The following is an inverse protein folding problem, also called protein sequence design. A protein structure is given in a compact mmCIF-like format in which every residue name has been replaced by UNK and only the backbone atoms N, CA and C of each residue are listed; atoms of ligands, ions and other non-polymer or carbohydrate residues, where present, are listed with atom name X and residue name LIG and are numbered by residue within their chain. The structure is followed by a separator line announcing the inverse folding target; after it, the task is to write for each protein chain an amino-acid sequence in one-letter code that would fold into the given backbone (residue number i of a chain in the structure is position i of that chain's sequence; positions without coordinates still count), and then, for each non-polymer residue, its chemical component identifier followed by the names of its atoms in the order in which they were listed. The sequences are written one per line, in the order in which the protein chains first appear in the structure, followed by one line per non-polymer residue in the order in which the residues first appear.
data_IF_441630008356
#
_entry.id   IF_441630008356
#
_cell.length_a   1.000
_cell.length_b   1.000
_cell.length_c   1.000
_cell.angle_alpha   90.00
_cell.angle_beta   90.00
_cell.angle_gamma   90.00
#
_symmetry.space_group_name_H-M   'P 1'
#
loop_
_entity.id
_entity.type
_entity.pdbx_description
1 polymer ?
#
# COMPACT_ATOMS: atom_id res chain seq x y z
N UNK A 1 -7.91 -29.96 -11.42
CA UNK A 1 -8.76 -28.98 -12.44
C UNK A 1 -8.33 -28.88 -13.71
N UNK A 2 -9.23 -29.05 -14.81
CA UNK A 2 -8.72 -29.10 -16.29
C UNK A 2 -9.02 -27.80 -16.50
N UNK A 3 -7.76 -27.54 -16.76
CA UNK A 3 -7.24 -26.54 -17.63
C UNK A 3 -7.52 -26.02 -19.19
N UNK A 4 -8.08 -27.14 -19.62
CA UNK A 4 -8.02 -27.39 -21.22
C UNK A 4 -9.00 -25.99 -21.47
N UNK A 5 -9.74 -25.73 -20.54
CA UNK A 5 -11.15 -25.13 -20.97
C UNK A 5 -10.85 -22.90 -20.27
N UNK A 6 -9.69 -23.32 -19.81
CA UNK A 6 -9.38 -21.61 -19.30
C UNK A 6 -8.59 -20.81 -20.81
N UNK A 7 -8.90 -20.03 -21.30
CA UNK A 7 -8.60 -19.13 -22.04
C UNK A 7 -7.71 -17.87 -21.57
N UNK A 8 -7.83 -17.26 -20.75
CA UNK A 8 -6.96 -16.03 -20.14
C UNK A 8 -6.76 -16.45 -18.85
N UNK A 9 -5.82 -15.31 -18.15
CA UNK A 9 -5.29 -15.63 -16.62
C UNK A 9 -4.96 -14.07 -16.94
N UNK A 10 -5.43 -13.62 -15.81
CA UNK A 10 -5.20 -12.39 -15.13
C UNK A 10 -4.55 -12.36 -13.94
N UNK A 11 -3.22 -11.87 -14.08
CA UNK A 11 -2.40 -11.93 -12.68
C UNK A 11 -2.26 -10.43 -12.10
N UNK A 12 -2.74 -9.84 -10.78
CA UNK A 12 -2.31 -8.83 -10.13
C UNK A 12 -0.59 -8.86 -10.14
N UNK A 13 -0.46 -7.58 -9.59
CA UNK A 13 1.25 -7.77 -8.79
C UNK A 13 1.42 -7.59 -7.46
N UNK A 14 1.08 -6.95 -6.86
CA UNK A 14 1.24 -6.89 -5.27
C UNK A 14 0.52 -7.70 -4.77
N UNK A 15 1.35 -9.07 -3.84
CA UNK A 15 0.96 -10.55 -3.42
C UNK A 15 0.17 -11.28 -4.40
N UNK A 16 0.53 -10.89 -5.39
CA UNK A 16 -0.09 -12.34 -6.43
C UNK A 16 1.60 -12.59 -7.22
N UNK A 17 2.43 -11.69 -7.64
CA UNK A 17 3.08 -11.92 -8.29
C UNK A 17 4.47 -11.52 -7.74
N UNK A 18 4.50 -10.69 -6.79
CA UNK A 18 5.44 -10.18 -5.62
C UNK A 18 5.07 -10.65 -4.28
N UNK A 19 5.87 -10.52 -3.75
CA UNK A 19 5.68 -11.01 -2.20
C UNK A 19 6.52 -9.44 -1.23
N UNK A 20 6.00 -7.81 -1.82
CA UNK A 20 6.13 -7.12 -1.60
C UNK A 20 5.42 -6.29 -0.55
N UNK A 21 4.80 -6.79 0.20
CA UNK A 21 3.77 -6.32 1.20
C UNK A 21 4.63 -6.08 2.27
N UNK A 22 5.72 -6.83 2.74
CA UNK A 22 6.38 -6.08 3.58
C UNK A 22 6.97 -5.29 3.30
N UNK A 23 7.67 -4.92 2.28
CA UNK A 23 8.21 -3.75 1.53
C UNK A 23 7.51 -2.07 2.04
N UNK A 24 6.25 -2.82 1.19
CA UNK A 24 5.26 -1.75 0.89
C UNK A 24 4.98 -1.07 2.52
N UNK A 25 5.00 -2.09 3.40
CA UNK A 25 4.37 -1.69 4.82
C UNK A 25 5.86 -0.74 5.42
N UNK A 26 6.73 -1.22 5.37
CA UNK A 26 8.27 -0.39 5.41
C UNK A 26 8.41 1.11 5.16
N UNK A 27 8.04 1.20 3.86
CA UNK A 27 7.96 2.70 3.13
C UNK A 27 7.00 3.34 3.80
N UNK A 28 5.77 2.91 4.33
CA UNK A 28 4.66 3.60 4.44
C UNK A 28 5.21 3.89 6.10
N UNK A 29 5.53 2.80 6.80
CA UNK A 29 6.10 3.43 8.10
C UNK A 29 7.13 4.17 8.20
N UNK A 30 8.01 4.61 7.09
CA UNK A 30 8.90 5.67 6.66
C UNK A 30 8.38 6.77 6.58
N UNK A 31 7.31 6.97 5.90
CA UNK A 31 6.41 8.27 5.49
C UNK A 31 5.80 8.46 7.27
N UNK A 32 4.98 7.48 7.95
CA UNK A 32 4.21 8.08 8.70
C UNK A 32 5.29 8.29 10.27
N UNK A 33 6.42 7.69 10.17
CA UNK A 33 7.37 8.35 11.25
C UNK A 33 8.14 9.73 10.88
N UNK A 34 8.17 10.45 9.68
CA UNK A 34 8.22 11.57 9.40
C UNK A 34 7.19 12.39 9.88
N UNK A 35 6.21 11.85 9.44
CA UNK A 35 4.99 12.91 10.09
C UNK A 35 4.19 12.92 11.83
N UNK A 36 5.31 12.13 12.54
CA UNK A 36 4.83 11.94 13.65
C UNK A 36 3.75 11.32 13.92
N UNK A 37 3.57 10.21 12.70
CA UNK A 37 2.50 9.39 13.21
C UNK A 37 2.44 7.64 13.51
N UNK A 38 1.71 7.15 14.50
CA UNK A 38 1.78 6.14 14.47
C UNK A 38 2.19 4.94 13.33
N UNK A 39 3.20 4.34 13.64
CA UNK A 39 3.55 2.82 12.82
C UNK A 39 2.90 1.85 12.73
N UNK A 40 2.29 1.17 11.46
CA UNK A 40 2.22 -0.33 11.59
C UNK A 40 3.04 -1.24 11.84
N UNK A 41 2.02 -2.06 12.34
CA UNK A 41 2.76 -3.58 12.93
C UNK A 41 2.06 -4.10 11.30
N UNK A 42 2.04 -5.56 11.44
CA UNK A 42 1.77 -6.29 9.86
C UNK A 42 0.84 -6.72 10.41
N UNK A 43 -0.13 -7.22 11.19
CA UNK A 43 -1.38 -7.35 11.26
C UNK A 43 -2.64 -6.04 11.25
N UNK A 44 -1.88 -4.92 11.93
CA UNK A 44 -2.71 -3.67 11.53
C UNK A 44 -2.70 -3.38 10.00
N UNK A 45 -1.62 -3.25 9.42
CA UNK A 45 -1.56 -3.29 8.09
C UNK A 45 -2.00 -4.26 7.11
N UNK A 46 -2.64 -5.29 7.11
CA UNK A 46 -3.61 -6.60 6.63
C UNK A 46 -4.65 -6.25 6.75
N UNK A 47 -4.98 -5.28 8.05
CA UNK A 47 -6.41 -5.32 8.75
C UNK A 47 -7.07 -3.68 7.92
N UNK A 48 -6.58 -3.29 7.52
CA UNK A 48 -6.91 -1.43 6.87
C UNK A 48 -6.47 -1.05 5.48
N UNK A 49 -5.06 -2.00 4.95
CA UNK A 49 -5.35 -1.86 3.54
C UNK A 49 -6.37 -1.91 2.46
N UNK A 50 -6.60 -1.29 1.71
CA UNK A 50 -8.05 -1.06 1.24
C UNK A 50 -7.60 -0.30 -0.17
N UNK A 51 -8.24 -0.63 -1.30
CA UNK A 51 -8.57 0.34 -2.70
C UNK A 51 -9.56 1.09 -2.33
N UNK A 52 -9.71 2.37 -2.72
CA UNK A 52 -8.98 3.15 -3.45
C UNK A 52 -7.56 3.24 -2.40
N UNK A 53 -6.26 3.67 -2.71
CA UNK A 53 -5.58 3.71 -1.68
C UNK A 53 -5.35 5.02 -0.96
N UNK A 54 -6.04 5.98 -1.64
CA UNK A 54 -6.15 7.48 -0.96
C UNK A 54 -7.27 7.09 0.51
N UNK A 55 -8.35 5.97 0.35
CA UNK A 55 -8.87 5.72 1.63
C UNK A 55 -8.30 5.15 2.79
N UNK A 56 -6.76 4.25 2.13
CA UNK A 56 -5.97 3.92 3.12
C UNK A 56 -4.92 4.89 3.84
N UNK A 57 -4.72 5.63 2.89
CA UNK A 57 -3.27 6.85 3.55
C UNK A 57 -4.59 7.77 4.97
N UNK A 58 -6.03 7.81 4.71
CA UNK A 58 -6.48 8.45 5.83
C UNK A 58 -6.81 7.50 7.09
N UNK A 59 -7.29 6.21 6.69
CA UNK A 59 -6.70 5.35 7.97
C UNK A 59 -6.18 4.94 8.58
N UNK A 60 -4.85 5.58 7.78
CA UNK A 60 -3.30 5.57 8.64
C UNK A 60 -3.17 7.31 9.29
N UNK A 61 -3.39 7.94 8.71
CA UNK A 61 -3.44 9.28 9.76
C UNK A 61 -3.23 10.01 8.94
N UNK A 62 -3.32 10.28 7.70
CA UNK A 62 -3.54 11.43 6.53
C UNK A 62 -3.99 12.15 6.84
N UNK A 63 -3.94 13.51 6.86
CA UNK A 63 -5.11 14.78 6.17
C UNK A 63 -4.98 15.51 5.59
N UNK A 64 -5.06 15.93 4.27
CA UNK A 64 -4.93 16.39 3.22
C UNK A 64 -5.29 17.90 3.39
N UNK A 65 -5.19 18.55 4.83
CA UNK A 65 -5.02 19.91 5.18
C UNK A 65 -3.66 20.33 4.72
N UNK A 66 -2.43 19.57 5.21
CA UNK A 66 -0.91 20.32 5.29
C UNK A 66 -0.16 19.41 4.03
N UNK A 67 -1.08 18.53 3.30
CA UNK A 67 -0.01 17.50 2.01
C UNK A 67 -1.13 17.29 1.39
N UNK A 68 -0.70 17.15 -0.05
CA UNK A 68 -2.00 16.44 -0.89
C UNK A 68 -1.53 15.10 -0.88
N UNK A 69 -2.31 14.12 -1.22
CA UNK A 69 -2.12 13.02 -1.35
C UNK A 69 -1.28 12.29 -2.94
N UNK A 70 -1.44 13.52 -3.77
CA UNK A 70 -0.32 13.28 -4.92
C UNK A 70 1.37 13.44 -4.28
N UNK A 71 1.35 14.16 -3.60
CA UNK A 71 2.79 14.33 -2.66
C UNK A 71 2.97 12.94 -2.01
N UNK A 72 2.27 12.58 -1.04
CA UNK A 72 2.78 11.31 0.07
C UNK A 72 2.91 10.26 -1.45
N UNK A 73 2.29 10.10 -1.88
CA UNK A 73 1.49 9.26 -2.78
C UNK A 73 3.38 8.90 -3.92
N UNK A 74 3.64 10.27 -4.29
CA UNK A 74 5.05 10.17 -5.42
C UNK A 74 5.80 10.28 -4.21
N UNK A 75 5.77 10.33 -3.07
CA UNK A 75 7.00 9.89 -1.68
C UNK A 75 7.01 8.36 -2.00
N UNK A 76 5.88 7.48 -1.50
CA UNK A 76 5.87 6.41 -1.59
C UNK A 76 6.18 5.73 -2.83
N UNK A 77 6.01 5.91 -3.89
CA UNK A 77 6.85 5.49 -5.50
C UNK A 77 8.30 5.70 -5.31
N UNK A 78 8.36 7.49 -5.11
CA UNK A 78 9.98 6.92 -5.11
C UNK A 78 10.77 6.04 -4.44
N UNK A 79 10.56 5.72 -3.15
CA UNK A 79 10.92 4.76 -1.94
C UNK A 79 10.70 3.59 -2.52
N UNK A 80 10.19 3.23 -3.81
CA UNK A 80 9.58 1.45 -3.88
C UNK A 80 10.19 1.36 -5.35
N UNK A 81 10.88 2.58 -6.00
CA UNK A 81 11.57 2.09 -7.30
C UNK A 81 13.04 2.15 -6.52
#
# INVERSE_FOLDING_TARGET
MDWTQVRHVIWDWNGTLLDDAWLCREIMNGQLRKRGLPVLSVERYEAIFDFPVEGYYRKVGFHWEQETFQEAGTEFIVEYE
#
